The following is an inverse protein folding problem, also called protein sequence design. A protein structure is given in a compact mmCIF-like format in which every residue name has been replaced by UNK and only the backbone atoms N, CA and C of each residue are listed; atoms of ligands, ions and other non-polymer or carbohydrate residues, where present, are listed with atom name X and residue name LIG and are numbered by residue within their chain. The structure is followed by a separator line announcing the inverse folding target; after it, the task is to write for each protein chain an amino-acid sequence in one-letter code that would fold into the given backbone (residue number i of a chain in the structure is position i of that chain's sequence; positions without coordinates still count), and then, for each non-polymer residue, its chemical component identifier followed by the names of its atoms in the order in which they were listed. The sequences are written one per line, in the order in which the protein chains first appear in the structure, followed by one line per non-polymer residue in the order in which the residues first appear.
data_IF_860767210829
#
_entry.id   IF_860767210829
#
_cell.length_a   1.000
_cell.length_b   1.000
_cell.length_c   1.000
_cell.angle_alpha   90.00
_cell.angle_beta   90.00
_cell.angle_gamma   90.00
#
_symmetry.space_group_name_H-M   'P 1'
#
loop_
_entity.id
_entity.type
_entity.pdbx_description
1 polymer ?
#
# COMPACT_ATOMS: atom_id res chain seq x y z
N UNK A 1 16.73 11.37 2.68
CA UNK A 1 16.63 12.21 2.79
C UNK A 1 17.33 13.29 1.57
N UNK A 2 17.95 12.76 0.86
CA UNK A 2 18.16 13.56 -0.21
C UNK A 2 16.97 14.86 -1.48
N UNK A 3 15.92 14.14 -1.78
CA UNK A 3 14.51 14.51 -1.97
C UNK A 3 14.61 15.90 -1.26
N UNK A 4 14.10 15.97 0.03
CA UNK A 4 13.74 16.51 0.86
C UNK A 4 14.83 17.62 1.27
N UNK A 5 15.87 17.25 1.51
CA UNK A 5 17.29 18.35 1.10
C UNK A 5 17.12 19.58 0.05
N UNK A 6 17.23 18.47 -1.16
CA UNK A 6 17.16 19.61 -2.70
C UNK A 6 15.96 20.55 -2.50
N UNK A 7 14.94 20.04 -2.06
CA UNK A 7 14.01 20.98 -2.15
C UNK A 7 13.81 22.06 -1.36
N UNK A 8 14.03 22.09 -0.07
CA UNK A 8 14.52 22.98 0.90
C UNK A 8 15.60 23.93 0.58
N UNK A 9 16.77 23.40 -0.36
CA UNK A 9 18.18 24.16 -0.29
C UNK A 9 17.83 25.10 -1.26
N UNK A 10 17.05 25.35 -2.66
CA UNK A 10 16.48 26.10 -3.21
C UNK A 10 15.30 27.08 -2.69
N UNK A 11 15.70 28.63 -2.37
CA UNK A 11 15.34 29.68 -1.74
C UNK A 11 13.84 30.27 -2.61
N UNK A 12 13.38 29.65 -4.09
CA UNK A 12 12.35 29.80 -5.04
C UNK A 12 11.17 28.64 -4.03
N UNK A 13 11.58 28.05 -3.87
CA UNK A 13 10.67 26.89 -3.05
C UNK A 13 9.59 27.33 -2.22
N UNK A 14 8.31 26.64 -2.28
CA UNK A 14 7.45 27.10 -1.43
C UNK A 14 7.69 26.17 -0.04
N UNK A 15 8.02 26.43 1.27
CA UNK A 15 8.54 25.16 2.78
C UNK A 15 7.18 25.94 3.39
N UNK A 16 6.17 26.48 3.52
CA UNK A 16 5.08 26.68 4.44
C UNK A 16 4.29 25.78 4.95
N UNK A 17 4.41 24.35 4.00
CA UNK A 17 3.77 23.25 4.43
C UNK A 17 5.10 21.59 4.39
N UNK A 18 4.97 21.21 4.87
CA UNK A 18 5.58 19.84 4.93
C UNK A 18 5.73 19.15 3.98
N UNK A 19 6.64 18.68 3.48
CA UNK A 19 6.63 17.65 2.26
C UNK A 19 5.89 16.17 2.65
N UNK A 20 5.29 15.58 2.04
CA UNK A 20 4.26 14.10 2.08
C UNK A 20 4.92 13.34 1.80
N UNK A 21 5.36 12.38 2.47
CA UNK A 21 6.10 10.72 2.17
C UNK A 21 4.82 9.89 2.22
N UNK A 22 4.30 9.48 1.06
CA UNK A 22 2.72 8.36 1.06
C UNK A 22 2.96 7.00 1.12
N UNK A 23 3.11 6.07 1.68
CA UNK A 23 3.46 4.48 1.40
C UNK A 23 1.80 4.10 1.59
N UNK A 24 1.96 3.66 -0.10
CA UNK A 24 0.32 3.34 -0.23
C UNK A 24 0.33 1.71 -0.13
N UNK A 25 -0.29 0.91 0.40
CA UNK A 25 -0.54 -0.23 0.55
C UNK A 25 0.45 -1.04 1.67
N UNK A 26 0.64 0.21 2.95
CA UNK A 26 1.65 -0.50 3.73
C UNK A 26 1.79 -1.80 4.59
N UNK A 27 0.32 -2.44 4.32
CA UNK A 27 -0.26 -3.65 4.86
C UNK A 27 0.40 -3.55 6.38
N UNK A 28 1.15 -4.58 6.93
CA UNK A 28 1.28 -4.48 8.26
C UNK A 28 2.45 -3.28 8.69
N UNK A 29 2.57 -2.58 8.18
CA UNK A 29 3.21 -1.26 8.19
C UNK A 29 4.91 -1.27 9.15
N UNK A 30 5.43 -2.59 8.76
CA UNK A 30 6.81 -3.03 9.36
C UNK A 30 8.10 -2.13 8.20
N UNK A 31 7.51 -2.10 7.07
CA UNK A 31 8.64 -1.65 6.60
C UNK A 31 8.39 0.41 6.77
N UNK A 32 7.38 0.97 7.00
CA UNK A 32 7.01 2.27 7.04
C UNK A 32 7.39 2.44 8.62
N UNK A 33 7.35 1.45 9.55
CA UNK A 33 7.86 2.16 11.14
C UNK A 33 9.88 1.69 10.61
N UNK A 34 10.50 0.65 9.80
CA UNK A 34 12.04 0.78 9.22
C UNK A 34 12.30 2.32 8.90
N UNK A 35 11.21 2.84 7.95
CA UNK A 35 11.88 3.66 7.24
C UNK A 35 12.02 5.16 8.22
N UNK A 36 10.84 4.84 9.06
CA UNK A 36 10.41 6.65 9.88
C UNK A 36 11.68 6.12 11.16
N UNK A 37 11.94 5.04 11.95
CA UNK A 37 12.70 4.83 12.69
C UNK A 37 14.09 5.43 11.88
N UNK A 38 15.00 5.00 11.25
CA UNK A 38 16.17 5.69 10.24
C UNK A 38 15.72 6.91 9.70
N UNK A 39 14.59 7.37 10.00
CA UNK A 39 14.86 8.90 9.00
C UNK A 39 15.46 9.82 10.38
N UNK A 40 14.44 9.22 11.44
CA UNK A 40 14.69 9.88 13.13
C UNK A 40 16.20 9.70 13.67
N UNK A 41 16.76 8.72 12.83
CA UNK A 41 18.31 8.98 13.45
C UNK A 41 19.28 9.81 12.81
N UNK A 42 18.37 10.18 11.74
CA UNK A 42 18.99 11.21 10.96
C UNK A 42 18.77 12.70 11.89
N UNK A 43 18.06 12.33 12.41
CA UNK A 43 17.02 13.88 12.72
C UNK A 43 18.09 15.28 12.87
N UNK A 44 19.14 15.19 13.04
CA UNK A 44 20.46 16.08 12.96
C UNK A 44 20.65 16.48 11.90
N UNK A 45 20.46 15.94 10.15
CA UNK A 45 20.73 16.44 8.92
C UNK A 45 19.52 16.97 8.67
N UNK A 46 18.61 17.03 9.19
CA UNK A 46 17.21 17.68 8.62
C UNK A 46 17.54 19.08 8.31
N UNK A 47 16.42 19.82 7.16
CA UNK A 47 16.02 21.41 6.84
C UNK A 47 16.06 22.18 8.39
N UNK A 48 16.76 23.22 8.85
CA UNK A 48 15.68 23.78 9.99
C UNK A 48 14.39 24.37 9.56
N UNK A 49 13.51 24.23 10.15
CA UNK A 49 11.89 24.77 9.99
C UNK A 49 11.45 24.61 10.88
N UNK A 50 10.21 25.83 11.12
CA UNK A 50 9.40 26.06 12.30
C UNK A 50 7.79 24.65 12.27
N UNK A 51 8.13 24.39 11.21
CA UNK A 51 7.43 22.68 11.21
C UNK A 51 8.17 21.39 11.08
N UNK A 52 7.67 20.04 10.92
CA UNK A 52 8.36 18.92 10.50
C UNK A 52 8.64 18.81 9.05
N UNK A 53 9.64 18.97 8.58
CA UNK A 53 10.45 18.94 7.25
C UNK A 53 9.52 18.06 6.18
N UNK A 54 8.91 16.46 6.72
CA UNK A 54 8.10 15.94 6.31
C UNK A 54 7.04 15.32 7.56
N UNK A 55 5.60 15.13 6.77
CA UNK A 55 4.96 14.23 7.45
C UNK A 55 5.08 12.52 6.28
N UNK A 56 4.90 11.57 6.82
CA UNK A 56 5.35 9.97 6.56
C UNK A 56 3.71 9.79 6.52
N UNK A 57 2.93 9.84 5.55
CA UNK A 57 1.66 8.93 5.39
C UNK A 57 1.89 7.19 5.17
N UNK A 58 1.33 6.52 6.40
CA UNK A 58 1.06 5.36 6.23
C UNK A 58 -0.43 4.97 5.75
N UNK A 59 -0.87 4.43 4.76
CA UNK A 59 -2.19 4.09 3.72
C UNK A 59 -2.06 2.79 3.76
N UNK A 60 -3.30 2.25 3.84
CA UNK A 60 -3.57 0.78 2.80
C UNK A 60 -4.97 0.93 2.73
N UNK A 61 -6.07 0.16 1.81
CA UNK A 61 -7.99 -0.03 1.72
C UNK A 61 -8.04 -0.81 3.21
N UNK A 62 -7.32 -1.78 3.60
CA UNK A 62 -7.59 -2.76 4.70
C UNK A 62 -8.01 -1.78 6.28
N UNK A 63 -8.94 -1.62 6.41
CA UNK A 63 -8.87 -0.68 7.89
C UNK A 63 -8.97 -1.72 9.24
N UNK A 64 -8.74 -2.67 9.37
CA UNK A 64 -8.05 -3.58 10.15
C UNK A 64 -6.49 -3.10 10.46
N UNK A 65 -5.53 -2.90 9.57
CA UNK A 65 -3.97 -2.46 9.28
C UNK A 65 -4.63 -1.28 10.27
N UNK A 66 -5.39 -0.36 9.38
CA UNK A 66 -4.69 1.01 10.12
C UNK A 66 -5.48 1.42 11.47
N UNK A 67 -6.38 0.63 11.77
CA UNK A 67 -6.74 0.43 13.30
C UNK A 67 -5.53 -0.10 14.11
N UNK A 68 -5.09 -1.44 13.86
CA UNK A 68 -4.02 -1.89 14.10
C UNK A 68 -2.31 -1.35 14.35
N UNK A 69 -2.64 -0.09 13.50
CA UNK A 69 -1.01 0.99 13.33
C UNK A 69 -1.51 2.31 14.58
N UNK A 70 -2.64 2.75 15.00
CA UNK A 70 -3.48 3.33 15.65
C UNK A 70 -2.73 3.39 17.26
N UNK A 71 -2.88 1.72 17.18
CA UNK A 71 -3.15 1.17 18.43
C UNK A 71 -1.67 0.61 18.71
N UNK A 72 -0.58 0.36 17.71
CA UNK A 72 0.91 -0.43 17.79
C UNK A 72 1.65 1.01 18.59
N UNK A 73 2.01 1.00 19.75
CA UNK A 73 3.18 2.29 20.51
C UNK A 73 4.54 2.11 19.36
N UNK A 74 5.10 1.25 18.33
CA UNK A 74 5.86 1.45 18.02
C UNK A 74 5.64 2.59 16.68
N UNK A 75 4.43 2.53 16.34
CA UNK A 75 4.21 3.20 14.93
C UNK A 75 3.09 4.32 15.38
N UNK A 76 2.85 4.43 16.70
CA UNK A 76 1.36 5.64 16.56
C UNK A 76 2.16 7.31 18.04
N UNK A 77 4.00 6.30 18.26
CA UNK A 77 4.56 6.95 18.75
C UNK A 77 5.29 8.53 17.70
N UNK A 78 5.05 8.00 16.50
CA UNK A 78 5.66 9.00 15.53
C UNK A 78 4.50 9.98 14.93
N UNK A 79 3.05 9.57 14.83
CA UNK A 79 1.77 10.35 14.58
C UNK A 79 2.31 10.84 16.00
N UNK A 80 1.94 11.40 17.36
CA UNK A 80 1.94 11.49 18.68
C UNK A 80 3.26 12.83 18.46
N UNK A 81 4.16 12.41 17.84
CA UNK A 81 5.28 13.35 17.23
C UNK A 81 4.75 14.50 16.08
N UNK A 82 4.09 14.11 15.83
CA UNK A 82 3.60 15.07 14.14
C UNK A 82 5.01 14.34 13.06
N UNK A 83 4.96 13.41 12.86
CA UNK A 83 5.78 12.67 11.83
C UNK A 83 5.14 12.08 11.26
N UNK A 84 4.13 11.63 11.48
CA UNK A 84 3.73 10.57 10.94
C UNK A 84 1.65 10.25 10.75
N UNK A 85 1.53 10.01 9.93
CA UNK A 85 0.10 10.31 9.76
C UNK A 85 -0.87 8.71 9.15
N UNK A 86 -1.76 8.66 9.26
CA UNK A 86 -2.38 7.78 9.02
C UNK A 86 -3.67 7.90 7.85
N UNK A 87 -3.62 7.15 6.71
CA UNK A 87 -4.86 6.95 6.13
C UNK A 87 -5.55 5.65 5.40
N UNK A 88 -6.93 5.72 5.42
CA UNK A 88 -7.67 4.44 4.95
C UNK A 88 -7.39 4.99 3.43
N UNK A 89 -7.06 4.40 2.87
CA UNK A 89 -7.15 4.78 1.06
C UNK A 89 -7.32 3.20 -0.10
N UNK A 90 -8.02 3.81 -0.47
CA UNK A 90 -8.05 2.26 -2.17
C UNK A 90 -8.00 2.90 -3.38
N UNK A 91 -6.59 2.79 -3.77
CA UNK A 91 -6.20 3.11 -5.11
C UNK A 91 -6.89 3.37 -5.72
N UNK A 92 -7.78 1.92 -6.08
CA UNK A 92 -8.55 1.54 -7.58
C UNK A 92 -9.88 2.43 -7.33
N UNK A 93 -10.47 3.21 -6.15
CA UNK A 93 -11.98 3.43 -6.10
C UNK A 93 -11.38 5.33 -5.58
N UNK A 94 -10.66 5.06 -4.39
CA UNK A 94 -10.31 6.43 -3.96
C UNK A 94 -9.67 7.57 -5.21
N UNK A 95 -10.07 8.51 -4.50
CA UNK A 95 -9.40 10.04 -5.30
C UNK A 95 -8.75 10.89 -4.55
N UNK A 96 -9.49 11.23 -3.45
CA UNK A 96 -9.15 11.85 -2.33
C UNK A 96 -8.11 10.98 -0.95
N UNK A 97 -6.78 11.63 -0.78
CA UNK A 97 -6.25 10.59 0.75
C UNK A 97 -6.90 11.82 1.98
N UNK A 98 -7.63 10.99 2.78
CA UNK A 98 -8.01 11.74 4.09
C UNK A 98 -7.24 11.28 5.05
N UNK A 99 -6.31 12.37 5.10
CA UNK A 99 -5.38 12.14 6.71
C UNK A 99 -6.14 12.38 7.81
N UNK A 100 -6.09 11.15 9.22
CA UNK A 100 -6.65 10.32 10.12
C UNK A 100 -6.89 11.74 11.28
N UNK A 101 -5.56 11.85 11.04
CA UNK A 101 -5.11 12.91 12.77
C UNK A 101 -4.95 13.99 12.57
N UNK A 102 -4.40 14.37 11.35
CA UNK A 102 -4.40 16.12 10.77
C UNK A 102 -5.71 16.47 10.12
N UNK A 103 -6.49 15.27 9.94
CA UNK A 103 -7.94 15.60 9.41
C UNK A 103 -7.90 17.13 7.73
N UNK A 104 -6.57 16.06 7.24
CA UNK A 104 -6.80 17.27 6.09
C UNK A 104 -6.73 16.01 4.76
N UNK A 105 -7.34 16.85 3.53
CA UNK A 105 -7.30 16.09 2.40
C UNK A 105 -6.57 16.01 1.38
N UNK A 106 -5.58 15.11 0.96
CA UNK A 106 -4.76 15.48 0.40
C UNK A 106 -5.61 15.05 -1.49
N UNK A 107 -6.11 16.11 -2.01
CA UNK A 107 -6.78 16.01 -3.11
C UNK A 107 -5.60 16.23 -4.23
N UNK A 108 -5.71 15.87 -5.86
CA UNK A 108 -5.39 16.53 -6.38
C UNK A 108 -5.14 17.73 -6.72
N UNK A 109 -3.68 18.28 -6.90
CA UNK A 109 -3.42 20.05 -6.87
C UNK A 109 -3.32 20.35 -5.67
N UNK A 110 -3.48 19.53 -4.72
CA UNK A 110 -3.68 20.36 -3.15
C UNK A 110 -2.58 20.85 -2.86
N UNK A 111 -1.52 19.99 -2.89
CA UNK A 111 -0.59 20.16 -2.71
C UNK A 111 0.79 21.14 -3.11
N UNK A 112 1.55 22.28 -2.50
CA UNK A 112 2.26 22.83 -3.05
C UNK A 112 3.68 22.37 -3.45
N UNK A 113 3.85 21.30 -2.63
CA UNK A 113 5.11 20.76 -2.27
C UNK A 113 4.65 19.20 -3.13
N UNK A 114 5.45 18.73 -4.40
CA UNK A 114 5.43 17.37 -4.85
C UNK A 114 5.69 15.81 -3.82
N UNK A 115 4.52 15.53 -3.68
CA UNK A 115 4.79 14.35 -2.29
C UNK A 115 5.63 13.11 -3.30
N UNK A 116 5.84 12.31 -2.03
CA UNK A 116 6.87 11.11 -2.74
C UNK A 116 6.26 9.61 -2.48
N UNK A 117 5.85 9.53 -3.11
CA UNK A 117 5.04 8.44 -2.98
C UNK A 117 6.05 6.66 -2.70
N UNK A 118 5.40 5.75 -2.11
CA UNK A 118 6.15 4.43 -2.09
C UNK A 118 4.78 3.37 -2.47
N UNK A 119 5.37 2.70 -3.01
CA UNK A 119 4.36 1.59 -3.97
C UNK A 119 5.14 0.34 -3.75
N UNK A 120 5.50 -0.39 -2.55
CA UNK A 120 6.38 -0.91 -2.39
C UNK A 120 5.87 -2.59 -3.19
N UNK A 121 4.36 -2.94 -2.67
CA UNK A 121 3.45 -4.16 -3.03
C UNK A 121 2.49 -4.01 -3.62
N UNK A 122 2.02 -2.61 -3.41
CA UNK A 122 0.30 -2.38 -3.91
C UNK A 122 0.06 -2.57 -5.39
N UNK A 123 1.16 -2.47 -6.81
CA UNK A 123 1.24 -2.02 -7.98
C UNK A 123 1.09 -3.28 -8.38
N UNK A 124 1.40 -4.33 -7.73
CA UNK A 124 1.37 -6.57 -8.05
C UNK A 124 -0.07 -6.51 -7.77
N UNK A 125 -0.72 -6.46 -6.67
CA UNK A 125 -2.01 -5.98 -6.32
C UNK A 125 -2.88 -5.97 -6.89
N UNK A 126 -3.18 -4.39 -7.30
CA UNK A 126 -4.15 -3.99 -8.44
C UNK A 126 -4.64 -5.11 -9.16
N UNK A 127 -5.99 -4.70 -9.54
CA UNK A 127 -6.67 -5.27 -10.27
C UNK A 127 -5.93 -5.28 -11.55
N UNK A 128 -5.53 -6.07 -12.69
CA UNK A 128 -4.85 -6.02 -13.95
C UNK A 128 -6.05 -6.71 -14.80
N UNK A 129 -5.66 -5.86 -16.07
CA UNK A 129 -6.62 -6.79 -17.22
C UNK A 129 -6.21 -7.33 -18.02
N UNK A 130 -6.60 -8.92 -18.49
CA UNK A 130 -5.95 -9.58 -19.19
C UNK A 130 -6.45 -9.13 -20.47
N UNK A 131 -5.37 -9.07 -22.02
CA UNK A 131 -5.67 -8.67 -23.04
C UNK A 131 -4.76 -9.96 -23.84
N UNK A 132 -5.46 -10.36 -24.72
CA UNK A 132 -5.15 -11.57 -25.83
C UNK A 132 -5.17 -11.00 -27.20
N UNK A 133 -3.87 -10.71 -27.34
CA UNK A 133 -3.32 -10.60 -28.93
C UNK A 133 -3.33 -11.20 -29.82
N UNK A 134 -3.94 -11.47 -30.96
CA UNK A 134 -3.99 -12.61 -32.10
C UNK A 134 -3.64 -11.95 -33.77
N UNK A 135 -4.76 -11.76 -34.37
CA UNK A 135 -4.88 -10.77 -35.48
C UNK A 135 -5.73 -9.63 -35.23
N UNK A 136 -6.70 -9.89 -33.91
CA UNK A 136 -7.66 -8.70 -33.10
C UNK A 136 -7.72 -8.62 -31.82
N UNK A 137 -7.61 -7.43 -30.89
CA UNK A 137 -7.53 -7.10 -29.79
C UNK A 137 -8.20 -7.73 -29.14
N UNK A 138 -8.57 -8.41 -28.01
CA UNK A 138 -9.88 -9.03 -27.52
C UNK A 138 -9.32 -9.27 -25.66
N UNK A 139 -10.20 -8.55 -25.00
CA UNK A 139 -10.26 -8.99 -23.57
C UNK A 139 -10.26 -10.58 -22.88
N UNK A 140 -9.97 -10.71 -22.30
CA UNK A 140 -9.81 -12.41 -20.82
C UNK A 140 -10.82 -11.91 -20.05
N UNK A 141 -11.61 -12.58 -20.59
CA UNK A 141 -13.14 -12.70 -19.39
C UNK A 141 -12.86 -14.58 -18.84
N UNK A 142 -13.11 -14.38 -17.64
CA UNK A 142 -13.20 -15.49 -16.67
C UNK A 142 -15.19 -15.94 -16.82
N UNK A 143 -15.70 -17.42 -17.19
CA UNK A 143 -16.52 -17.95 -16.98
C UNK A 143 -16.94 -19.09 -16.29
N UNK A 144 -17.63 -19.10 -15.34
CA UNK A 144 -17.94 -20.48 -14.76
C UNK A 144 -18.35 -21.88 -15.61
N UNK A 145 -18.21 -22.41 -15.93
CA UNK A 145 -18.34 -23.43 -17.02
C UNK A 145 -18.73 -24.91 -16.06
N UNK A 146 -20.47 -25.18 -16.34
CA UNK A 146 -20.57 -26.36 -15.60
C UNK A 146 -21.10 -27.60 -16.43
N UNK A 147 -19.94 -28.04 -16.44
CA UNK A 147 -20.60 -29.68 -17.58
C UNK A 147 -21.89 -30.26 -17.27
N UNK A 148 -22.67 -30.70 -17.51
CA UNK A 148 -23.89 -31.00 -17.41
C UNK A 148 -23.69 -32.87 -16.76
N UNK A 149 -24.32 -33.36 -15.73
CA UNK A 149 -24.40 -34.23 -15.07
C UNK A 149 -24.45 -35.35 -15.53
N UNK A 150 -24.09 -35.92 -17.09
CA UNK A 150 -24.37 -36.70 -17.41
C UNK A 150 -23.37 -37.74 -18.32
N UNK A 151 -22.62 -38.50 -17.27
CA UNK A 151 -21.64 -39.77 -17.82
C UNK A 151 -21.35 -39.75 -19.29
N UNK A 152 -20.03 -39.25 -19.82
CA UNK A 152 -19.32 -40.16 -20.43
C UNK A 152 -17.87 -39.56 -20.56
N UNK A 153 -17.38 -39.90 -19.85
CA UNK A 153 -15.64 -39.88 -20.08
C UNK A 153 -15.08 -40.06 -20.96
N UNK A 154 -15.56 -39.49 -21.95
CA UNK A 154 -14.30 -39.37 -23.73
C UNK A 154 -13.75 -38.05 -23.53
N UNK A 155 -12.00 -38.48 -23.20
CA UNK A 155 -10.63 -37.79 -23.57
C UNK A 155 -11.55 -37.24 -24.24
N UNK A 156 -11.79 -35.76 -24.25
CA UNK A 156 -11.56 -34.49 -25.31
C UNK A 156 -10.65 -33.47 -24.60
N UNK A 157 -9.57 -33.11 -25.43
CA UNK A 157 -8.69 -31.61 -24.79
C UNK A 157 -9.82 -30.52 -25.00
N UNK A 158 -10.94 -30.28 -23.83
CA UNK A 158 -11.31 -29.23 -23.98
C UNK A 158 -10.52 -28.06 -23.64
N UNK A 159 -10.02 -27.23 -24.28
CA UNK A 159 -9.79 -25.79 -24.59
C UNK A 159 -11.22 -25.28 -24.74
N UNK A 160 -11.93 -25.15 -23.87
CA UNK A 160 -12.89 -23.89 -24.05
C UNK A 160 -12.68 -22.60 -24.03
N UNK A 161 -12.16 -22.08 -25.41
CA UNK A 161 -12.32 -20.72 -26.00
C UNK A 161 -13.86 -20.23 -26.11
N UNK A 162 -14.30 -19.44 -25.46
CA UNK A 162 -15.69 -18.73 -25.60
C UNK A 162 -15.48 -17.58 -26.61
N UNK A 163 -15.69 -17.96 -27.94
CA UNK A 163 -16.20 -16.96 -28.89
C UNK A 163 -17.48 -16.42 -28.65
N UNK A 164 -17.44 -15.37 -27.94
CA UNK A 164 -18.67 -14.71 -27.76
C UNK A 164 -18.98 -14.27 -29.37
N UNK A 165 -19.88 -15.22 -30.10
CA UNK A 165 -20.33 -15.04 -31.33
C UNK A 165 -20.80 -13.25 -31.80
N UNK A 166 -20.06 -12.48 -32.75
CA UNK A 166 -20.35 -11.69 -33.28
C UNK A 166 -20.93 -12.44 -34.67
N UNK A 167 -22.24 -11.78 -35.19
CA UNK A 167 -22.59 -12.34 -36.49
C UNK A 167 -22.09 -11.87 -37.81
N UNK A 168 -20.89 -12.64 -38.49
CA UNK A 168 -20.35 -12.67 -39.78
C UNK A 168 -19.66 -13.90 -40.45
N UNK A 169 -20.38 -14.56 -41.05
CA UNK A 169 -19.85 -15.66 -42.49
C UNK A 169 -18.93 -16.48 -41.69
N UNK A 170 -19.07 -18.08 -41.20
CA UNK A 170 -18.58 -19.19 -41.49
C UNK A 170 -18.18 -19.11 -42.87
N UNK A 171 -17.25 -19.42 -43.50
CA UNK A 171 -16.54 -20.26 -44.23
C UNK A 171 -15.59 -21.61 -43.29
N UNK A 172 -16.21 -23.08 -43.62
CA UNK A 172 -15.92 -23.96 -43.07
C UNK A 172 -13.92 -24.07 -43.32
N UNK A 173 -13.47 -24.64 -42.26
CA UNK A 173 -12.33 -25.59 -42.38
C UNK A 173 -11.95 -26.68 -42.42
N UNK A 174 -11.21 -27.60 -43.07
CA UNK A 174 -11.52 -29.09 -42.71
C UNK A 174 -10.79 -29.38 -41.56
N UNK A 175 -11.22 -31.09 -40.98
CA UNK A 175 -10.56 -31.67 -39.40
C UNK A 175 -9.78 -31.98 -39.77
N UNK A 176 -8.40 -32.14 -39.09
CA UNK A 176 -7.51 -32.72 -39.18
C UNK A 176 -7.76 -34.45 -38.66
N UNK A 177 -6.92 -35.21 -39.33
CA UNK A 177 -7.00 -36.22 -39.46
C UNK A 177 -5.82 -37.26 -38.32
N UNK A 178 -6.73 -38.78 -37.78
CA UNK A 178 -6.36 -39.32 -37.06
C UNK A 178 -4.45 -39.25 -36.51
N UNK A 179 -3.96 -39.50 -35.48
CA UNK A 179 -2.16 -39.93 -35.50
C UNK A 179 -2.25 -41.55 -35.05
N UNK A 180 -1.76 -42.37 -35.08
CA UNK A 180 -2.08 -43.51 -34.42
C UNK A 180 -0.87 -43.71 -32.90
N UNK A 181 -1.26 -44.54 -31.79
CA UNK A 181 -0.69 -45.18 -31.04
C UNK A 181 0.65 -44.91 -30.28
N UNK A 182 0.58 -44.94 -29.05
CA UNK A 182 1.11 -44.57 -28.21
C UNK A 182 0.85 -44.58 -27.02
N UNK A 183 1.38 -46.01 -26.00
CA UNK A 183 0.78 -46.15 -25.12
C UNK A 183 1.87 -45.30 -23.60
N UNK A 184 1.39 -44.55 -22.93
CA UNK A 184 2.65 -43.88 -21.97
C UNK A 184 1.82 -44.74 -20.84
N UNK A 185 2.88 -45.74 -20.15
CA UNK A 185 2.74 -45.71 -18.20
C UNK A 185 2.59 -44.99 -17.35
N UNK A 186 1.95 -44.14 -16.60
CA UNK A 186 1.97 -43.42 -15.77
C UNK A 186 2.97 -43.81 -14.66
N UNK A 187 3.51 -42.92 -13.89
CA UNK A 187 5.19 -43.13 -13.00
C UNK A 187 4.38 -43.08 -11.37
N UNK A 188 4.85 -44.07 -10.67
CA UNK A 188 4.46 -44.59 -9.13
C UNK A 188 4.11 -43.06 -8.58
N UNK A 189 3.35 -43.12 -7.58
CA UNK A 189 2.88 -42.19 -6.37
C UNK A 189 3.89 -42.26 -5.31
N UNK A 190 4.46 -41.30 -5.15
CA UNK A 190 5.17 -41.18 -3.74
C UNK A 190 5.70 -39.83 -3.34
N UNK A 191 4.54 -39.57 -2.40
CA UNK A 191 4.82 -38.53 -1.04
C UNK A 191 5.87 -38.82 -0.28
N UNK A 192 6.45 -37.53 -0.25
CA UNK A 192 7.58 -37.76 0.27
C UNK A 192 7.03 -36.97 1.82
N UNK A 193 7.43 -37.48 2.90
CA UNK A 193 6.70 -36.97 4.46
C UNK A 193 7.32 -35.74 5.24
N UNK A 194 6.55 -35.19 5.40
CA UNK A 194 6.82 -33.41 5.94
C UNK A 194 7.82 -33.79 6.86
N UNK A 195 8.97 -32.71 7.34
CA UNK A 195 9.78 -32.53 8.65
C UNK A 195 9.28 -32.03 9.88
N UNK A 196 9.32 -32.63 10.83
CA UNK A 196 8.98 -31.86 12.32
C UNK A 196 9.40 -30.63 12.45
N UNK A 197 8.88 -29.75 13.04
CA UNK A 197 9.20 -28.79 13.40
C UNK A 197 9.77 -28.20 14.60
N UNK A 198 11.28 -28.08 14.26
CA UNK A 198 12.28 -28.10 15.29
C UNK A 198 11.77 -26.31 16.09
N UNK A 199 11.68 -26.12 17.33
CA UNK A 199 11.49 -24.95 17.93
C UNK A 199 13.16 -24.36 18.43
N UNK A 200 13.38 -23.11 17.46
CA UNK A 200 14.14 -22.08 17.80
C UNK A 200 13.48 -21.31 18.86
N UNK A 201 14.86 -20.96 19.62
CA UNK A 201 14.63 -19.83 20.48
C UNK A 201 14.56 -18.26 20.39
N UNK A 202 13.40 -17.66 20.85
CA UNK A 202 13.36 -16.34 20.83
C UNK A 202 14.33 -15.46 20.90
N UNK A 203 14.52 -14.26 20.40
CA UNK A 203 15.25 -13.84 20.99
C UNK A 203 15.30 -12.72 21.79
N UNK A 204 15.49 -12.30 23.74
CA UNK A 204 15.50 -12.11 24.22
C UNK A 204 16.58 -10.54 24.52
N UNK A 205 15.64 -10.04 23.86
CA UNK A 205 16.05 -8.12 23.76
C UNK A 205 16.31 -7.51 25.64
N UNK A 206 17.07 -6.30 25.69
CA UNK A 206 17.40 -5.97 26.96
C UNK A 206 16.13 -4.91 27.28
N UNK A 207 15.23 -5.00 28.17
CA UNK A 207 14.28 -3.83 28.69
C UNK A 207 15.40 -2.85 29.09
N UNK A 208 14.58 -1.57 28.05
CA UNK A 208 14.74 -0.32 28.31
C UNK A 208 14.84 0.20 29.66
N UNK A 209 16.52 1.01 30.17
CA UNK A 209 16.42 1.42 31.49
C UNK A 209 15.95 2.87 31.70
N UNK A 210 14.82 2.77 32.80
CA UNK A 210 13.93 3.91 33.26
C UNK A 210 14.92 5.08 33.82
N UNK A 211 14.68 6.45 33.03
CA UNK A 211 15.46 7.87 33.19
C UNK A 211 15.13 8.15 35.02
N UNK A 212 16.44 7.95 35.99
CA UNK A 212 16.31 9.07 37.09
C UNK A 212 15.96 10.53 36.55
N UNK A 213 15.47 10.95 37.79
CA UNK A 213 15.19 12.25 37.63
C UNK A 213 16.42 13.27 38.39
N UNK A 214 16.72 13.92 37.39
CA UNK A 214 17.66 15.50 37.92
C UNK A 214 16.89 16.57 38.50
N UNK A 215 17.39 16.83 39.81
CA UNK A 215 16.72 17.65 40.68
C UNK A 215 16.37 18.92 40.32
N UNK A 216 15.58 19.96 40.28
CA UNK A 216 15.30 21.30 39.73
C UNK A 216 14.59 22.25 38.46
N UNK A 217 13.54 22.11 39.30
CA UNK A 217 12.74 23.36 38.43
C UNK A 217 11.22 23.63 39.20
N UNK A 218 11.37 24.77 40.07
CA UNK A 218 10.63 25.47 41.02
C UNK A 218 9.21 26.08 40.42
N UNK A 219 8.41 25.66 41.18
CA UNK A 219 7.19 26.15 40.76
C UNK A 219 6.43 27.71 40.65
N UNK A 220 6.04 28.32 39.47
CA UNK A 220 5.16 29.15 39.16
C UNK A 220 4.32 28.52 37.97
N UNK A 221 2.72 28.62 38.09
CA UNK A 221 1.52 29.55 38.55
C UNK A 221 0.62 29.61 37.32
N UNK A 222 -1.00 29.04 37.85
CA UNK A 222 -1.99 29.44 37.22
C UNK A 222 -1.76 30.73 36.66
N UNK A 223 -2.69 30.92 35.19
CA UNK A 223 -3.78 31.66 35.08
C UNK A 223 -3.91 31.15 33.67
N UNK A 224 -5.88 31.72 33.60
CA UNK A 224 -6.23 31.01 32.38
C UNK A 224 -7.14 31.81 31.67
N UNK A 225 -6.76 31.78 30.09
CA UNK A 225 -7.97 32.27 29.03
C UNK A 225 -7.77 33.26 28.63
N UNK A 226 -8.57 34.09 27.05
CA UNK A 226 -8.79 33.14 26.32
C UNK A 226 -8.81 33.76 24.81
N UNK A 227 -9.27 32.18 24.11
CA UNK A 227 -9.28 32.33 22.67
C UNK A 227 -9.91 33.80 22.04
N UNK A 228 -9.27 33.66 20.68
CA UNK A 228 -9.32 34.64 19.81
C UNK A 228 -9.99 34.18 17.98
N UNK A 229 -10.89 34.09 18.07
CA UNK A 229 -11.25 33.67 16.97
C UNK A 229 -11.33 34.43 15.50
N UNK A 230 -10.34 33.62 14.55
CA UNK A 230 -10.36 33.82 13.44
C UNK A 230 -11.01 33.71 12.15
N UNK A 231 -11.97 34.70 12.02
CA UNK A 231 -12.65 34.76 10.30
C UNK A 231 -12.21 35.53 9.43
N UNK A 232 -12.16 34.56 8.08
CA UNK A 232 -12.02 35.28 6.56
C UNK A 232 -12.83 35.19 5.71
N UNK A 233 -13.32 36.55 5.50
CA UNK A 233 -14.70 36.37 4.67
C UNK A 233 -13.21 36.24 2.85
N UNK A 234 -14.54 35.53 2.22
CA UNK A 234 -14.13 35.25 1.00
C UNK A 234 -14.44 36.80 0.54
N UNK A 235 -13.67 37.40 -0.51
CA UNK A 235 -13.65 38.42 -1.34
C UNK A 235 -13.49 37.57 -2.66
N UNK A 236 -14.37 37.55 -3.66
CA UNK A 236 -14.76 37.65 -5.22
C UNK A 236 -14.38 38.62 -5.71
N UNK A 237 -13.49 38.27 -7.04
CA UNK A 237 -12.82 39.45 -7.45
C UNK A 237 -11.98 38.37 -8.90
#
# INVERSE_FOLDING_TARGET
MGYVLDWYSNPSNDTSEPMYVIDIGAGFGKLSYLIMYSLLEMKEHWPSSDHPPFVYVVSDCCKDYVSLWQRDPYLSQFARMGYLDFAVFDCAADTDLILLNSHLSISPDSLLIPPFFLCSCVLSTLPQDVIKVEQTLSRGNLSVYQAPSSLDFQYFPFFCFNKSVFPGNTRELPTPSRFPGGRFSAPPSTLPSRPTRESSPSPRWPAPSSPTPSPGAKTAGFSSSPTRAFSRRRTLG
#
